data_IF_495117320433
#
_entry.id   IF_495117320433
#
_cell.length_a   1.000
_cell.length_b   1.000
_cell.length_c   1.000
_cell.angle_alpha   90.00
_cell.angle_beta   90.00
_cell.angle_gamma   90.00
#
_symmetry.space_group_name_H-M   'P 1'
#
loop_
_entity.id
_entity.type
_entity.pdbx_description
1 polymer ?
#
# COMPACT_ATOMS: atom_id res chain seq x y z
N UNK A 1 19.63 -37.56 -65.56
CA UNK A 1 19.27 -37.33 -64.62
C UNK A 1 20.22 -36.97 -63.81
N UNK A 2 21.81 -37.33 -64.02
CA UNK A 2 22.95 -36.73 -62.77
C UNK A 2 23.19 -35.52 -63.16
N UNK A 3 22.91 -34.24 -63.68
CA UNK A 3 23.03 -33.03 -64.07
C UNK A 3 21.99 -32.18 -63.20
N UNK A 4 21.11 -33.05 -62.94
CA UNK A 4 20.12 -31.80 -61.54
C UNK A 4 20.73 -32.18 -60.44
N UNK A 5 21.25 -32.97 -60.04
CA UNK A 5 21.50 -33.49 -58.39
C UNK A 5 22.51 -32.80 -58.52
N UNK A 6 23.66 -32.63 -58.96
CA UNK A 6 24.78 -31.59 -58.84
C UNK A 6 24.55 -30.41 -58.52
N UNK A 7 23.72 -29.53 -59.44
CA UNK A 7 22.97 -28.21 -59.62
C UNK A 7 22.30 -28.03 -58.20
N UNK A 8 21.75 -28.77 -57.84
CA UNK A 8 20.79 -28.64 -56.37
C UNK A 8 21.61 -28.80 -55.21
N UNK A 9 22.50 -29.72 -55.83
CA UNK A 9 23.90 -29.95 -53.98
C UNK A 9 24.54 -28.52 -54.28
N UNK A 10 25.14 -27.87 -55.50
CA UNK A 10 25.62 -26.17 -55.18
C UNK A 10 24.67 -24.96 -54.68
N UNK A 11 23.70 -25.27 -55.27
CA UNK A 11 22.48 -24.15 -54.68
C UNK A 11 22.29 -24.58 -53.37
N UNK A 12 22.52 -26.03 -52.29
CA UNK A 12 22.51 -25.91 -51.07
C UNK A 12 23.76 -25.55 -50.25
N UNK A 13 24.80 -25.79 -51.07
CA UNK A 13 26.08 -25.63 -50.62
C UNK A 13 26.65 -23.86 -50.53
N UNK A 14 25.94 -23.27 -51.40
CA UNK A 14 25.71 -22.19 -51.70
C UNK A 14 24.89 -21.24 -50.53
N UNK A 15 23.64 -21.75 -50.70
CA UNK A 15 22.65 -21.54 -49.51
C UNK A 15 23.08 -21.62 -48.42
N UNK A 16 23.95 -22.76 -47.90
CA UNK A 16 24.95 -22.75 -46.42
C UNK A 16 25.67 -21.20 -45.99
N UNK A 17 26.44 -21.03 -46.97
CA UNK A 17 27.13 -19.85 -47.07
C UNK A 17 27.01 -19.00 -46.64
N UNK A 18 25.72 -18.20 -46.82
CA UNK A 18 24.41 -17.48 -46.70
C UNK A 18 23.98 -17.14 -45.04
N UNK A 19 24.00 -18.03 -44.39
CA UNK A 19 23.64 -18.27 -42.90
C UNK A 19 25.03 -17.50 -42.09
N UNK A 20 26.35 -17.32 -42.40
CA UNK A 20 27.45 -17.49 -41.68
C UNK A 20 27.75 -15.71 -41.26
N UNK A 21 26.71 -14.75 -41.54
CA UNK A 21 26.72 -13.67 -41.21
C UNK A 21 25.93 -13.41 -40.02
N UNK A 22 26.35 -13.62 -38.93
CA UNK A 22 25.84 -13.54 -37.18
C UNK A 22 26.15 -11.94 -37.13
N UNK A 23 25.22 -11.02 -36.52
CA UNK A 23 25.02 -10.02 -36.31
C UNK A 23 26.03 -9.89 -35.33
N UNK A 24 27.23 -9.08 -35.63
CA UNK A 24 28.26 -8.45 -34.57
C UNK A 24 27.83 -8.35 -33.11
N UNK A 25 27.56 -8.90 -32.21
CA UNK A 25 26.93 -8.17 -31.02
C UNK A 25 27.66 -6.69 -30.64
N UNK A 26 27.00 -5.62 -30.45
CA UNK A 26 27.87 -4.34 -30.03
C UNK A 26 27.43 -4.77 -28.82
N UNK A 27 29.12 -4.80 -28.40
CA UNK A 27 29.50 -4.40 -27.14
C UNK A 27 29.01 -3.09 -26.49
N UNK A 28 28.47 -3.23 -25.26
CA UNK A 28 28.55 -2.27 -24.59
C UNK A 28 29.10 -1.67 -23.78
N UNK A 29 30.26 -1.04 -24.54
CA UNK A 29 31.15 -0.25 -24.70
C UNK A 29 30.94 1.49 -24.16
N UNK A 30 31.81 2.00 -23.25
CA UNK A 30 32.17 3.21 -23.07
C UNK A 30 32.58 3.96 -24.98
N UNK A 31 32.10 5.16 -25.35
CA UNK A 31 32.29 6.01 -26.45
C UNK A 31 33.24 6.35 -26.20
N UNK A 32 33.92 7.06 -24.94
CA UNK A 32 35.53 7.37 -25.06
C UNK A 32 36.09 6.21 -24.52
N UNK A 33 37.58 6.46 -24.93
CA UNK A 33 38.87 5.83 -24.78
C UNK A 33 39.73 6.35 -23.86
N UNK A 34 39.56 6.72 -22.59
CA UNK A 34 40.60 7.18 -21.73
C UNK A 34 40.64 6.78 -20.54
N UNK A 35 41.84 6.26 -20.50
CA UNK A 35 42.72 5.16 -19.23
C UNK A 35 43.19 6.01 -18.21
N UNK A 36 43.10 7.37 -18.62
CA UNK A 36 43.36 7.80 -17.16
C UNK A 36 42.36 8.37 -16.28
N UNK A 37 42.49 7.70 -14.97
CA UNK A 37 41.82 7.50 -13.41
C UNK A 37 41.65 9.49 -13.40
N UNK A 38 40.16 9.85 -12.71
CA UNK A 38 40.06 11.41 -12.64
C UNK A 38 40.64 11.33 -11.20
N UNK A 39 40.82 12.32 -10.48
CA UNK A 39 40.93 13.01 -9.66
C UNK A 39 40.07 12.77 -8.38
N UNK A 40 40.07 12.60 -6.86
CA UNK A 40 39.76 11.88 -6.04
C UNK A 40 38.40 13.19 -5.50
N UNK A 41 37.43 12.64 -5.22
CA UNK A 41 36.39 13.55 -4.28
C UNK A 41 37.28 14.44 -3.27
N UNK A 42 37.05 15.65 -2.99
CA UNK A 42 37.66 16.53 -1.68
C UNK A 42 36.23 17.13 -0.93
N UNK A 43 36.63 18.01 -0.21
CA UNK A 43 35.79 18.56 0.85
C UNK A 43 34.76 17.95 1.42
N UNK A 44 35.06 16.29 1.40
CA UNK A 44 33.83 15.86 2.12
C UNK A 44 33.60 15.83 3.78
N UNK A 45 31.50 15.97 3.75
CA UNK A 45 31.25 16.20 4.75
C UNK A 45 30.43 15.03 5.36
N UNK A 46 30.02 14.54 6.61
CA UNK A 46 29.29 13.22 7.20
C UNK A 46 28.06 14.31 7.59
N UNK A 47 26.84 13.49 7.44
CA UNK A 47 25.89 13.88 8.16
C UNK A 47 24.84 12.16 7.97
N UNK A 48 24.91 11.98 9.33
CA UNK A 48 24.38 10.75 9.67
C UNK A 48 22.97 10.62 10.30
N UNK A 49 21.73 10.06 10.03
CA UNK A 49 20.70 9.63 9.87
C UNK A 49 20.30 7.94 10.66
N UNK A 50 18.80 7.66 10.94
CA UNK A 50 18.01 6.49 10.84
C UNK A 50 18.93 5.47 10.46
N UNK A 51 19.96 4.55 10.23
CA UNK A 51 20.47 3.80 9.28
C UNK A 51 20.55 4.15 8.39
N UNK A 52 21.63 5.41 8.29
CA UNK A 52 21.48 6.36 7.07
C UNK A 52 22.57 7.38 7.11
N UNK A 53 23.82 7.57 6.20
CA UNK A 53 24.45 8.92 6.42
C UNK A 53 24.29 9.23 5.13
N UNK A 54 24.28 10.97 4.86
CA UNK A 54 24.62 11.41 3.96
C UNK A 54 25.77 11.51 3.85
N UNK A 55 26.65 11.49 2.61
CA UNK A 55 27.71 12.59 2.56
C UNK A 55 27.71 12.77 1.45
N UNK A 56 28.14 14.42 1.19
CA UNK A 56 28.50 15.34 0.77
C UNK A 56 29.84 15.76 0.32
N UNK A 57 30.30 16.40 -0.79
CA UNK A 57 31.74 16.29 -1.30
C UNK A 57 32.05 17.35 -2.42
N UNK A 58 32.99 18.11 -2.69
CA UNK A 58 32.91 18.63 -3.89
C UNK A 58 33.81 17.50 -5.44
N UNK A 59 33.40 17.69 -6.40
CA UNK A 59 33.36 17.37 -7.54
C UNK A 59 35.13 17.33 -8.16
N UNK A 60 35.86 16.06 -8.57
CA UNK A 60 36.90 16.70 -9.44
C UNK A 60 36.74 17.95 -10.87
N UNK A 61 37.33 18.72 -10.87
CA UNK A 61 37.52 19.33 -12.04
C UNK A 61 37.88 18.91 -13.56
N UNK A 62 37.07 18.21 -13.66
CA UNK A 62 37.71 17.25 -15.11
C UNK A 62 36.18 17.26 -16.09
N UNK A 63 36.55 16.83 -17.25
CA UNK A 63 35.19 17.31 -18.46
C UNK A 63 34.73 15.91 -18.90
N UNK A 64 35.57 14.60 -18.26
CA UNK A 64 34.93 13.24 -18.89
C UNK A 64 35.05 12.81 -17.81
N UNK A 65 34.67 13.49 -16.29
CA UNK A 65 33.88 13.05 -15.31
C UNK A 65 32.10 12.80 -15.64
N UNK A 66 31.85 11.12 -14.97
CA UNK A 66 31.03 10.76 -15.22
C UNK A 66 30.02 10.71 -13.72
N UNK A 67 30.20 9.98 -12.76
CA UNK A 67 29.64 10.01 -11.62
C UNK A 67 30.63 9.95 -10.36
N UNK A 68 30.21 9.65 -9.40
CA UNK A 68 30.93 9.46 -8.07
C UNK A 68 29.86 8.09 -7.45
N UNK A 69 30.70 7.24 -6.84
CA UNK A 69 30.35 5.98 -6.85
C UNK A 69 30.83 5.72 -4.81
N UNK A 70 29.75 5.39 -3.96
CA UNK A 70 30.24 5.18 -2.99
C UNK A 70 30.11 3.42 -2.75
N UNK A 71 31.46 2.71 -2.22
CA UNK A 71 31.34 1.25 -1.76
C UNK A 71 31.04 1.22 -0.55
N UNK A 72 30.14 0.27 0.06
CA UNK A 72 30.11 -0.01 1.57
C UNK A 72 30.06 -1.35 2.25
N UNK A 73 30.11 -1.86 3.05
CA UNK A 73 29.71 -3.06 3.37
C UNK A 73 28.64 -2.88 4.61
N UNK A 74 27.47 -3.78 4.53
CA UNK A 74 26.56 -4.01 5.87
C UNK A 74 26.86 -5.38 6.76
N UNK A 75 26.26 -4.72 7.46
CA UNK A 75 26.34 -6.07 8.78
C UNK A 75 25.94 -7.64 8.30
N UNK A 76 25.34 -7.51 7.23
CA UNK A 76 25.07 -9.03 6.63
C UNK A 76 26.23 -9.31 5.70
N UNK A 77 27.23 -8.57 5.87
CA UNK A 77 28.57 -8.79 4.88
C UNK A 77 28.75 -8.75 3.74
N UNK A 78 27.43 -8.03 2.91
CA UNK A 78 27.33 -7.83 1.28
C UNK A 78 27.56 -6.34 1.04
N UNK A 79 28.12 -6.36 0.33
CA UNK A 79 28.96 -5.14 -0.24
C UNK A 79 27.43 -4.09 -0.91
N UNK A 80 27.58 -2.96 -1.20
CA UNK A 80 26.37 -2.20 -1.66
C UNK A 80 27.40 -1.08 -2.73
N UNK A 81 26.18 -0.43 -3.87
CA UNK A 81 27.37 0.24 -4.26
C UNK A 81 26.19 1.64 -4.69
N UNK A 82 26.47 2.58 -4.86
CA UNK A 82 25.63 4.26 -4.51
C UNK A 82 26.49 4.85 -5.56
N UNK A 83 25.37 5.13 -6.72
CA UNK A 83 25.84 6.27 -7.66
C UNK A 83 25.57 7.76 -7.79
N UNK A 84 26.47 8.32 -7.78
CA UNK A 84 25.53 10.19 -8.05
C UNK A 84 26.24 10.58 -9.04
N UNK A 85 25.38 11.18 -9.86
CA UNK A 85 25.81 11.86 -11.18
C UNK A 85 26.74 12.88 -10.78
N UNK A 86 27.43 13.65 -11.69
CA UNK A 86 28.21 14.52 -11.58
C UNK A 86 27.12 16.23 -11.26
N UNK A 87 25.92 16.15 -11.27
CA UNK A 87 25.00 16.77 -11.33
C UNK A 87 24.54 17.22 -9.77
N UNK A 88 25.16 15.95 -9.29
CA UNK A 88 25.09 16.53 -7.69
C UNK A 88 26.21 16.21 -7.08
N UNK A 89 26.19 16.77 -5.90
CA UNK A 89 27.59 16.78 -5.24
C UNK A 89 27.23 16.06 -3.76
N UNK A 90 26.51 15.26 -3.56
CA UNK A 90 26.21 14.60 -2.08
C UNK A 90 25.24 13.08 -2.51
N UNK A 91 25.65 11.88 -1.97
CA UNK A 91 25.37 10.45 -2.01
C UNK A 91 24.43 10.18 -1.09
N UNK A 92 23.67 9.34 -0.50
CA UNK A 92 23.53 8.95 0.61
C UNK A 92 23.57 7.35 0.65
N UNK A 93 24.49 6.71 1.79
CA UNK A 93 24.65 5.38 2.02
C UNK A 93 23.47 4.89 3.27
N UNK A 94 23.04 3.89 2.79
CA UNK A 94 21.87 3.33 3.22
C UNK A 94 21.49 1.85 4.23
N UNK A 95 20.96 0.93 4.93
CA UNK A 95 21.08 -0.13 5.49
C UNK A 95 21.80 -0.68 6.31
N UNK A 96 22.24 0.33 7.64
CA UNK A 96 22.87 0.24 8.43
C UNK A 96 21.80 -0.05 9.91
N UNK A 97 22.38 -1.74 10.21
CA UNK A 97 21.28 -1.78 11.07
C UNK A 97 21.65 -1.20 12.55
N UNK A 98 23.51 -0.77 13.06
CA UNK A 98 23.71 -0.28 14.23
C UNK A 98 24.00 1.11 13.98
N UNK A 99 25.14 1.12 15.01
CA UNK A 99 25.22 2.65 15.14
C UNK A 99 26.74 2.60 15.17
N UNK A 100 27.46 1.70 14.84
CA UNK A 100 29.04 1.49 15.24
C UNK A 100 29.50 2.32 13.72
N UNK A 101 30.54 2.51 13.70
CA UNK A 101 31.70 3.77 12.57
C UNK A 101 31.91 2.64 11.42
N UNK A 102 31.37 2.82 10.42
CA UNK A 102 31.57 2.22 8.89
C UNK A 102 32.40 2.82 8.04
N UNK A 103 33.46 2.19 6.99
CA UNK A 103 34.39 2.95 6.58
C UNK A 103 33.61 2.40 4.66
N UNK A 104 33.16 4.12 4.00
CA UNK A 104 32.81 4.16 3.01
C UNK A 104 33.94 4.56 2.30
N UNK A 105 34.07 3.66 1.05
CA UNK A 105 34.84 4.26 -0.13
C UNK A 105 34.27 4.87 -0.71
N UNK A 106 35.02 6.23 -1.31
CA UNK A 106 34.58 7.23 -2.75
C UNK A 106 35.24 6.75 -3.48
N UNK A 107 34.94 6.96 -4.78
CA UNK A 107 34.89 7.27 -6.11
C UNK A 107 34.56 8.17 -7.06
N UNK A 108 35.68 8.57 -8.07
CA UNK A 108 35.22 9.29 -9.28
C UNK A 108 35.29 8.55 -10.12
N UNK A 109 34.44 8.23 -10.99
CA UNK A 109 34.55 7.50 -12.37
C UNK A 109 34.48 8.58 -13.39
N UNK A 110 35.58 8.19 -14.65
CA UNK A 110 35.15 8.78 -15.40
C UNK A 110 34.09 8.26 -16.61
N UNK A 111 33.83 8.79 -18.06
CA UNK A 111 33.11 8.35 -19.12
C UNK A 111 33.58 7.10 -19.79
N UNK A 112 35.25 6.42 -19.42
CA UNK A 112 35.74 5.45 -20.11
C UNK A 112 35.31 4.34 -18.99
N UNK A 113 34.63 4.84 -17.93
CA UNK A 113 34.62 3.44 -16.69
C UNK A 113 36.30 3.22 -15.59
N UNK A 114 36.78 4.42 -16.00
CA UNK A 114 38.08 4.23 -14.95
C UNK A 114 37.67 5.06 -13.48
N UNK A 115 37.90 4.24 -12.98
CA UNK A 115 38.17 4.38 -11.51
C UNK A 115 38.82 5.62 -10.66
N UNK A 116 38.99 6.56 -9.93
CA UNK A 116 40.04 7.09 -9.07
C UNK A 116 40.73 6.02 -7.94
N UNK A 117 41.47 6.91 -7.07
CA UNK A 117 41.79 6.03 -5.70
C UNK A 117 40.22 6.38 -5.17
N UNK A 118 40.81 5.57 -3.91
CA UNK A 118 39.20 5.54 -3.06
C UNK A 118 39.57 6.96 -2.02
N UNK A 119 38.70 7.58 -1.88
CA UNK A 119 38.86 8.26 -0.19
C UNK A 119 37.87 7.53 0.76
N UNK A 120 38.44 6.85 1.91
CA UNK A 120 37.49 6.71 2.72
C UNK A 120 37.17 7.63 3.67
N UNK A 121 35.76 7.19 4.11
CA UNK A 121 35.00 8.03 4.82
C UNK A 121 34.26 7.72 5.89
N UNK A 122 34.60 7.75 7.04
CA UNK A 122 34.07 6.93 8.42
C UNK A 122 32.35 7.72 8.81
N UNK A 123 31.56 6.87 8.44
CA UNK A 123 29.83 7.66 8.85
C UNK A 123 29.98 6.54 10.31
N UNK A 124 28.78 7.35 10.83
CA UNK A 124 28.57 6.39 12.36
C UNK A 124 26.67 6.79 12.15
N UNK A 125 26.07 5.66 11.57
CA UNK A 125 24.79 5.89 11.60
C UNK A 125 24.14 5.79 12.94
N UNK A 126 23.16 6.84 12.99
CA UNK A 126 21.81 6.76 13.98
C UNK A 126 21.30 5.48 14.05
N UNK A 127 20.62 5.26 15.32
CA UNK A 127 19.69 4.11 15.71
C UNK A 127 18.91 4.11 14.31
N UNK A 128 18.82 3.03 13.72
CA UNK A 128 17.74 2.41 12.96
C UNK A 128 16.26 2.62 13.14
N UNK A 129 15.16 3.10 12.33
CA UNK A 129 14.09 3.20 12.54
C UNK A 129 13.44 2.23 12.94
N UNK A 130 13.82 0.62 13.05
CA UNK A 130 13.07 -0.57 13.24
C UNK A 130 12.94 -0.16 14.73
N UNK A 131 13.75 0.46 15.42
CA UNK A 131 13.88 0.42 16.45
C UNK A 131 13.03 1.46 17.12
N UNK A 132 12.46 2.50 16.95
CA UNK A 132 12.15 3.51 17.47
C UNK A 132 10.19 2.96 17.13
N UNK A 133 10.01 2.47 15.47
CA UNK A 133 8.82 1.81 15.65
C UNK A 133 8.65 0.50 16.79
N UNK A 134 9.49 -0.26 16.84
CA UNK A 134 9.27 -1.57 18.03
C UNK A 134 8.94 -0.98 19.30
N UNK A 135 9.26 -0.14 19.28
CA UNK A 135 9.16 0.44 20.95
C UNK A 135 7.82 1.28 21.23
N UNK A 136 7.62 1.38 19.81
CA UNK A 136 5.86 1.90 20.15
C UNK A 136 5.06 1.24 19.57
N UNK A 137 5.06 -0.27 19.57
CA UNK A 137 4.62 -1.07 18.63
C UNK A 137 3.37 -1.97 20.12
N UNK A 138 1.91 -1.79 19.68
CA UNK A 138 0.91 -2.19 20.48
C UNK A 138 0.59 -3.24 19.19
N UNK A 139 0.04 -4.44 19.95
CA UNK A 139 -0.59 -5.63 19.34
C UNK A 139 -2.06 -5.59 20.56
N UNK A 140 -3.14 -5.43 20.01
CA UNK A 140 -4.26 -6.42 20.53
C UNK A 140 -5.12 -7.20 19.71
N UNK A 141 -6.17 -7.73 20.76
CA UNK A 141 -7.33 -8.54 19.82
C UNK A 141 -8.34 -7.55 18.97
N UNK A 142 -8.18 -8.27 17.79
CA UNK A 142 -9.40 -7.81 16.74
C UNK A 142 -10.72 -8.40 15.64
N UNK A 143 -11.17 -8.11 15.40
CA UNK A 143 -11.80 -9.67 14.73
C UNK A 143 -11.96 -10.03 13.72
N UNK A 144 -11.88 -11.12 13.75
CA UNK A 144 -10.83 -12.38 12.92
C UNK A 144 -9.49 -12.54 12.78
N UNK A 145 -8.66 -11.71 13.95
CA UNK A 145 -7.57 -11.51 14.68
C UNK A 145 -6.72 -10.63 15.27
N UNK A 146 -5.77 -9.60 14.66
CA UNK A 146 -5.33 -8.96 15.81
C UNK A 146 -4.77 -7.44 15.02
N UNK A 147 -5.49 -6.14 16.11
CA UNK A 147 -4.83 -4.85 15.56
C UNK A 147 -3.72 -4.43 15.23
N UNK A 148 -2.74 -4.21 14.79
CA UNK A 148 -1.30 -3.65 15.51
C UNK A 148 -1.00 -1.90 15.11
N UNK A 149 -0.52 -1.64 15.94
CA UNK A 149 -0.72 0.28 16.29
C UNK A 149 1.42 0.36 16.66
N UNK A 150 1.43 1.46 15.67
CA UNK A 150 2.99 1.81 15.86
C UNK A 150 3.25 3.37 14.84
N UNK A 151 4.60 3.88 15.17
CA UNK A 151 4.45 5.19 14.64
C UNK A 151 5.79 4.79 14.12
N UNK A 152 5.89 5.70 12.75
CA UNK A 152 6.70 5.18 11.62
C UNK A 152 7.39 6.91 11.58
N UNK A 153 7.85 7.51 12.51
CA UNK A 153 8.21 9.32 12.00
C UNK A 153 9.11 9.43 11.21
N UNK A 154 9.97 7.94 10.77
CA UNK A 154 10.45 8.41 9.59
C UNK A 154 10.72 7.88 8.21
N UNK A 155 9.20 7.46 8.06
CA UNK A 155 8.39 6.94 6.87
C UNK A 155 9.83 5.93 6.68
N UNK A 156 10.15 5.47 7.16
CA UNK A 156 11.12 4.30 6.34
C UNK A 156 9.96 3.16 6.08
N UNK A 157 10.67 2.24 4.94
CA UNK A 157 10.20 1.28 4.38
C UNK A 157 10.47 -0.08 5.15
N UNK A 158 9.24 -0.34 5.77
CA UNK A 158 8.95 -1.37 6.75
C UNK A 158 8.26 -2.78 6.30
N UNK A 159 8.53 -3.82 6.39
CA UNK A 159 7.82 -4.81 6.84
C UNK A 159 7.26 -5.23 8.44
N UNK A 160 6.19 -5.13 8.88
CA UNK A 160 5.52 -5.68 9.93
C UNK A 160 5.47 -7.21 9.91
N UNK A 161 5.98 -8.04 10.62
CA UNK A 161 5.65 -9.86 10.44
C UNK A 161 5.14 -10.19 11.61
N UNK A 162 3.89 -10.95 11.48
CA UNK A 162 3.32 -11.64 12.00
C UNK A 162 3.52 -13.33 12.47
N UNK A 163 3.89 -13.56 13.31
CA UNK A 163 4.06 -14.72 13.48
C UNK A 163 3.20 -15.99 14.55
N UNK A 164 2.86 -16.87 14.15
CA UNK A 164 1.78 -17.13 15.50
C UNK A 164 2.75 -18.92 15.83
N UNK A 165 2.61 -19.38 17.21
CA UNK A 165 2.81 -20.49 17.23
C UNK A 165 2.20 -21.56 17.10
N UNK A 166 2.60 -22.85 16.20
CA UNK A 166 2.14 -23.97 15.55
C UNK A 166 2.70 -24.96 16.52
N UNK A 167 2.47 -25.98 16.89
CA UNK A 167 3.48 -27.56 17.58
C UNK A 167 4.35 -26.80 18.30
N UNK A 168 4.38 -25.77 18.93
CA UNK A 168 5.88 -25.29 19.64
C UNK A 168 6.74 -23.95 19.06
N UNK A 169 6.14 -23.98 17.68
CA UNK A 169 7.53 -23.23 17.21
C UNK A 169 6.53 -22.09 16.46
N UNK A 170 7.34 -21.19 16.26
CA UNK A 170 6.53 -19.92 14.92
C UNK A 170 6.98 -19.72 14.50
N UNK A 171 5.76 -20.07 13.36
CA UNK A 171 5.51 -19.94 11.79
C UNK A 171 5.09 -18.61 11.21
N UNK A 172 5.22 -18.11 10.32
CA UNK A 172 4.79 -16.61 9.30
C UNK A 172 3.50 -17.11 9.22
N UNK A 173 2.66 -16.10 9.49
CA UNK A 173 1.27 -15.57 8.79
C UNK A 173 1.28 -15.37 7.69
N UNK A 174 0.46 -16.20 6.19
CA UNK A 174 0.48 -15.54 5.22
C UNK A 174 0.23 -14.24 4.76
N UNK A 175 0.13 -13.34 6.49
CA UNK A 175 -0.15 -11.82 6.20
C UNK A 175 0.84 -11.01 6.77
N UNK A 176 1.67 -10.35 6.36
CA UNK A 176 3.00 -9.64 6.44
C UNK A 176 2.41 -7.95 6.01
N UNK A 177 2.64 -6.90 7.00
CA UNK A 177 2.35 -5.30 6.37
C UNK A 177 3.70 -4.65 6.24
N UNK A 178 3.38 -4.81 4.52
CA UNK A 178 4.27 -3.16 4.11
C UNK A 178 3.74 -2.35 4.32
N UNK A 179 4.18 -1.10 5.00
CA UNK A 179 4.11 0.36 5.06
C UNK A 179 5.28 1.26 4.92
N UNK A 180 5.08 2.65 4.71
CA UNK A 180 6.01 3.35 4.98
C UNK A 180 5.37 4.41 5.79
N UNK A 181 4.24 4.46 6.20
CA UNK A 181 3.38 5.46 6.56
C UNK A 181 3.41 5.62 8.15
N UNK A 182 3.42 7.16 8.97
CA UNK A 182 3.64 7.83 9.58
C UNK A 182 3.06 6.70 10.81
N UNK A 183 1.53 6.77 11.09
CA UNK A 183 0.79 5.82 11.85
C UNK A 183 0.01 5.17 11.48
N UNK A 184 0.99 3.87 12.03
CA UNK A 184 0.11 2.88 11.83
C UNK A 184 -0.89 2.23 12.49
N UNK A 185 -2.31 2.08 12.19
CA UNK A 185 -3.54 1.29 12.52
C UNK A 185 -3.76 0.27 11.57
N UNK A 186 -3.30 -0.80 11.47
CA UNK A 186 -4.06 -2.12 10.60
C UNK A 186 -3.54 -3.47 11.10
N UNK A 187 -5.12 -4.32 10.68
CA UNK A 187 -5.44 -5.27 11.29
C UNK A 187 -5.22 -6.48 10.49
N UNK A 188 -4.55 -7.33 10.87
CA UNK A 188 -4.13 -8.51 10.50
C UNK A 188 -5.18 -9.93 10.41
N UNK A 189 -6.04 -10.32 9.62
CA UNK A 189 -7.68 -11.29 9.42
C UNK A 189 -6.81 -12.61 9.34
N UNK A 190 -7.95 -13.47 9.70
CA UNK A 190 -8.07 -15.05 8.89
C UNK A 190 -7.44 -16.00 10.22
N UNK A 191 -7.61 -15.10 11.58
CA UNK A 191 -7.70 -15.77 13.11
C UNK A 191 -8.38 -16.71 13.09
N UNK A 192 -8.91 -17.98 14.13
CA UNK A 192 -9.85 -18.48 14.58
C UNK A 192 -9.96 -17.91 15.93
N UNK A 193 -11.51 -17.79 17.05
CA UNK A 193 -11.50 -17.57 17.74
C UNK A 193 -10.91 -17.86 19.50
N UNK A 194 -9.87 -19.00 19.10
CA UNK A 194 -9.42 -19.46 20.20
C UNK A 194 -7.95 -18.57 20.39
N UNK A 195 -7.69 -19.01 21.71
CA UNK A 195 -6.76 -18.21 22.47
C UNK A 195 -5.35 -18.45 21.54
N UNK A 196 -4.49 -17.57 20.65
CA UNK A 196 -2.93 -18.25 20.29
C UNK A 196 -2.25 -17.16 20.57
N UNK A 197 -0.74 -17.70 20.56
CA UNK A 197 0.21 -16.97 20.68
C UNK A 197 0.72 -16.60 19.44
N UNK A 198 1.33 -15.05 19.36
CA UNK A 198 2.00 -14.59 18.41
C UNK A 198 3.28 -13.98 18.65
N UNK A 199 3.92 -13.65 17.83
CA UNK A 199 5.09 -12.78 17.97
C UNK A 199 5.58 -11.97 16.32
N UNK A 200 6.03 -10.77 16.69
CA UNK A 200 5.75 -9.86 16.01
C UNK A 200 7.15 -9.04 15.54
N UNK A 201 7.67 -8.91 14.79
CA UNK A 201 9.01 -8.47 14.63
C UNK A 201 8.69 -7.45 13.16
N UNK A 202 10.00 -6.07 12.98
CA UNK A 202 9.69 -5.33 12.14
C UNK A 202 10.97 -5.50 11.37
N UNK A 203 10.71 -5.60 10.34
CA UNK A 203 12.24 -5.39 9.59
C UNK A 203 12.26 -4.44 8.57
N UNK A 204 13.46 -4.31 8.05
CA UNK A 204 13.87 -3.06 6.81
C UNK A 204 14.09 -3.46 5.65
N UNK A 205 14.19 -2.96 4.56
CA UNK A 205 14.28 -3.73 3.14
C UNK A 205 15.36 -4.34 3.21
N UNK A 206 16.73 -3.85 3.96
CA UNK A 206 17.95 -4.10 4.17
C UNK A 206 18.42 -5.50 4.97
N UNK A 207 17.00 -6.31 5.68
CA UNK A 207 17.11 -7.11 6.29
C UNK A 207 17.99 -7.10 7.74
N UNK A 208 17.35 -6.00 8.02
CA UNK A 208 17.68 -5.45 9.80
C UNK A 208 16.08 -5.69 10.78
N UNK A 209 16.67 -6.42 11.40
CA UNK A 209 15.10 -6.96 12.16
C UNK A 209 15.47 -6.16 13.57
N UNK A 210 14.05 -6.30 14.46
CA UNK A 210 13.90 -5.61 15.68
C UNK A 210 14.12 -6.80 16.86
N UNK A 211 13.87 -7.08 17.91
CA UNK A 211 13.57 -7.66 18.64
C UNK A 211 12.33 -8.39 18.28
N UNK A 212 11.57 -9.06 19.08
CA UNK A 212 9.95 -9.41 18.80
C UNK A 212 9.57 -9.23 20.13
N UNK A 213 8.08 -9.13 19.69
CA UNK A 213 7.04 -8.83 20.57
C UNK A 213 6.09 -9.85 20.60
N UNK A 214 6.17 -10.59 21.92
CA UNK A 214 5.36 -11.79 22.08
C UNK A 214 3.70 -11.32 22.81
N UNK A 215 2.81 -11.39 22.85
CA UNK A 215 1.68 -11.85 22.89
C UNK A 215 0.40 -12.90 22.66
N UNK A 216 -0.33 -13.09 24.02
CA UNK A 216 -1.31 -14.07 24.12
C UNK A 216 -2.63 -13.94 23.73
N UNK A 217 -3.30 -13.58 22.28
CA UNK A 217 -4.65 -12.62 22.36
C UNK A 217 -5.57 -13.88 21.60
N UNK A 218 -6.71 -13.50 21.90
CA UNK A 218 -8.19 -14.31 21.42
C UNK A 218 -8.72 -13.41 20.59
N UNK A 219 -8.77 -13.88 19.32
CA UNK A 219 -8.94 -12.92 18.23
C UNK A 219 -10.71 -12.90 18.52
N UNK A 220 -11.55 -11.95 18.27
CA UNK A 220 -13.03 -11.50 18.32
C UNK A 220 -13.89 -12.62 17.30
N UNK A 221 -14.92 -12.57 17.34
CA UNK A 221 -15.88 -13.82 16.10
C UNK A 221 -16.30 -12.79 15.28
N UNK A 222 -16.51 -13.02 14.19
CA UNK A 222 -16.70 -11.99 12.95
C UNK A 222 -17.06 -13.24 12.01
N UNK A 223 -18.35 -12.92 11.51
CA UNK A 223 -19.38 -12.97 10.63
C UNK A 223 -19.98 -11.84 9.17
N UNK A 224 -20.21 -12.63 8.65
CA UNK A 224 -21.13 -11.89 7.33
C UNK A 224 -22.51 -11.68 8.03
N UNK A 225 -23.13 -10.29 8.33
CA UNK A 225 -24.30 -9.99 8.25
C UNK A 225 -25.06 -10.56 7.38
N UNK A 226 -26.42 -11.61 7.41
CA UNK A 226 -27.56 -12.22 6.26
C UNK A 226 -28.07 -10.48 5.34
N UNK A 227 -27.77 -10.54 4.83
CA UNK A 227 -28.85 -9.19 3.76
C UNK A 227 -29.57 -9.75 3.58
N UNK A 228 -30.29 -10.55 3.63
CA UNK A 228 -31.31 -10.90 3.77
C UNK A 228 -32.46 -10.30 4.79
N UNK A 229 -31.88 -10.27 5.77
CA UNK A 229 -32.34 -9.99 6.95
C UNK A 229 -32.51 -7.92 6.82
N UNK A 230 -31.73 -7.25 6.16
CA UNK A 230 -31.37 -5.66 5.63
C UNK A 230 -32.91 -5.42 5.25
N UNK A 231 -33.23 -4.42 5.75
CA UNK A 231 -34.41 -3.80 5.71
C UNK A 231 -33.93 -1.94 5.21
N UNK A 232 -34.99 -1.48 4.27
CA UNK A 232 -34.42 0.31 4.12
C UNK A 232 -35.55 0.79 5.57
N UNK A 233 -34.90 1.64 5.97
CA UNK A 233 -35.92 2.60 6.82
C UNK A 233 -35.59 4.10 6.52
N UNK A 234 -37.03 4.39 6.24
CA UNK A 234 -37.14 6.25 6.02
C UNK A 234 -36.83 6.67 7.25
N UNK A 235 -36.08 7.62 7.47
CA UNK A 235 -36.83 8.76 9.09
C UNK A 235 -36.91 10.04 8.08
N UNK A 236 -37.80 10.94 9.02
CA UNK A 236 -37.95 12.18 8.61
C UNK A 236 -36.39 13.01 7.74
N UNK A 237 -35.52 12.50 8.60
CA UNK A 237 -34.28 13.82 8.01
C UNK A 237 -33.43 13.06 7.01
N UNK A 238 -33.67 11.56 6.62
CA UNK A 238 -32.98 10.97 5.76
C UNK A 238 -33.19 11.50 4.44
N UNK A 239 -32.30 11.96 3.67
CA UNK A 239 -32.45 11.70 2.02
C UNK A 239 -33.42 10.76 1.45
N UNK A 240 -33.94 11.30 0.36
CA UNK A 240 -34.62 10.35 -0.87
C UNK A 240 -33.63 10.32 -1.53
N UNK A 241 -34.35 8.88 -2.21
CA UNK A 241 -33.44 8.31 -3.41
C UNK A 241 -33.52 9.24 -4.82
N UNK A 242 -32.50 9.35 -5.99
CA UNK A 242 -33.07 10.39 -7.01
C UNK A 242 -34.17 9.89 -7.56
N UNK A 243 -34.37 8.59 -7.83
CA UNK A 243 -35.31 7.94 -8.59
C UNK A 243 -36.07 6.89 -8.26
N UNK A 244 -37.17 6.46 -8.36
CA UNK A 244 -38.12 5.26 -7.85
C UNK A 244 -37.19 4.01 -8.15
N UNK A 245 -36.38 3.73 -9.38
CA UNK A 245 -35.20 3.25 -9.85
C UNK A 245 -33.70 2.69 -9.15
N UNK A 246 -33.44 3.73 -8.54
CA UNK A 246 -32.35 3.97 -7.76
C UNK A 246 -32.74 3.53 -6.15
N UNK A 247 -33.60 2.64 -5.89
CA UNK A 247 -33.72 2.22 -4.90
C UNK A 247 -32.91 1.78 -3.54
N UNK A 248 -32.73 2.49 -1.94
CA UNK A 248 -32.05 2.24 -1.11
C UNK A 248 -31.37 0.53 -1.17
N UNK A 249 -32.45 -0.29 -1.11
CA UNK A 249 -32.93 -1.30 -1.10
C UNK A 249 -31.36 -2.30 -1.96
N UNK A 250 -30.86 -1.35 -3.32
CA UNK A 250 -29.98 -2.11 -4.21
C UNK A 250 -28.79 -2.29 -3.09
N UNK A 251 -28.55 -1.50 -2.16
CA UNK A 251 -27.06 -1.66 -1.90
C UNK A 251 -26.70 -3.05 -1.66
N UNK A 252 -28.09 -4.28 -1.09
CA UNK A 252 -27.62 -5.38 -0.70
C UNK A 252 -28.22 -6.26 -1.75
N UNK A 253 -28.31 -6.00 -2.97
CA UNK A 253 -29.23 -7.27 -3.97
C UNK A 253 -28.11 -8.20 -4.66
N UNK A 254 -26.88 -8.00 -4.14
CA UNK A 254 -25.89 -8.76 -5.00
C UNK A 254 -25.22 -8.18 -6.45
N UNK A 255 -25.64 -6.78 -6.54
CA UNK A 255 -25.40 -6.40 -8.25
C UNK A 255 -24.23 -5.03 -7.93
N UNK A 256 -22.82 -5.64 -8.38
CA UNK A 256 -22.06 -4.16 -7.93
C UNK A 256 -21.52 -3.29 -9.13
N UNK A 257 -22.44 -3.56 -10.11
CA UNK A 257 -22.16 -2.83 -11.56
C UNK A 257 -23.34 -2.18 -11.93
N UNK A 258 -24.50 -2.96 -12.25
CA UNK A 258 -25.55 -2.89 -13.24
C UNK A 258 -26.38 -0.97 -12.66
N UNK A 259 -26.23 -0.07 -13.67
CA UNK A 259 -27.62 0.43 -13.66
C UNK A 259 -28.80 -0.08 -13.93
N UNK A 260 -30.33 0.84 -13.24
CA UNK A 260 -30.27 1.31 -12.10
C UNK A 260 -29.99 0.73 -10.81
N UNK A 261 -29.29 -0.55 -10.56
CA UNK A 261 -29.43 -1.35 -9.18
C UNK A 261 -28.39 -0.66 -8.65
N UNK A 262 -28.34 0.12 -7.80
CA UNK A 262 -27.91 1.28 -7.05
C UNK A 262 -29.36 1.93 -6.03
N UNK A 263 -27.91 2.02 -5.14
CA UNK A 263 -28.22 3.24 -4.06
C UNK A 263 -28.52 4.90 -4.68
N UNK A 264 -28.97 5.37 -5.34
CA UNK A 264 -28.17 7.11 -5.63
C UNK A 264 -29.32 8.02 -4.96
N UNK A 265 -28.93 8.86 -3.87
CA UNK A 265 -29.46 9.88 -3.18
C UNK A 265 -29.75 11.19 -3.82
N UNK A 266 -30.34 12.51 -3.88
CA UNK A 266 -30.80 13.38 -4.48
C UNK A 266 -29.15 13.91 -4.85
N UNK A 267 -29.14 14.16 -6.08
CA UNK A 267 -28.37 14.77 -6.35
C UNK A 267 -28.02 16.37 -6.56
N UNK A 268 -29.19 17.11 -6.63
CA UNK A 268 -29.57 18.57 -6.00
C UNK A 268 -28.94 19.17 -4.54
N UNK A 269 -28.95 18.06 -4.03
CA UNK A 269 -28.78 18.19 -2.32
C UNK A 269 -27.58 18.88 -2.42
N UNK A 270 -26.62 19.47 -1.76
CA UNK A 270 -25.15 19.65 -1.70
C UNK A 270 -24.92 19.73 -0.57
N UNK A 271 -25.92 19.70 0.93
CA UNK A 271 -25.70 19.60 2.13
C UNK A 271 -25.31 17.95 2.49
N UNK A 272 -24.64 17.47 3.92
CA UNK A 272 -24.26 16.36 4.04
C UNK A 272 -25.69 15.31 4.20
N UNK A 273 -25.35 14.21 3.46
CA UNK A 273 -26.71 13.75 3.22
C UNK A 273 -26.73 12.04 3.95
N UNK A 274 -27.96 11.54 4.29
CA UNK A 274 -27.84 9.84 5.56
C UNK A 274 -28.52 9.29 4.73
N UNK A 275 -28.75 7.82 4.91
CA UNK A 275 -29.40 6.92 4.61
C UNK A 275 -29.49 6.14 5.86
N UNK A 276 -30.66 5.39 6.32
CA UNK A 276 -30.55 4.81 7.16
C UNK A 276 -31.28 2.79 6.48
N UNK A 277 -30.70 2.12 7.58
CA UNK A 277 -31.15 0.82 7.28
C UNK A 277 -31.22 -0.22 8.46
N UNK A 278 -31.73 -1.67 8.82
CA UNK A 278 -31.75 -2.06 9.68
C UNK A 278 -31.32 -3.48 9.40
N UNK A 279 -30.28 -4.05 10.31
CA UNK A 279 -29.52 -5.23 9.81
C UNK A 279 -30.71 -6.58 10.27
N UNK A 280 -31.69 -6.19 10.92
CA UNK A 280 -32.59 -7.28 11.40
C UNK A 280 -32.65 -8.39 12.69
N UNK A 281 -31.44 -7.64 13.21
CA UNK A 281 -31.02 -7.81 14.86
C UNK A 281 -29.76 -7.43 15.28
N UNK A 282 -29.34 -7.19 16.37
CA UNK A 282 -28.67 -6.30 17.21
C UNK A 282 -27.27 -7.02 16.90
N UNK A 283 -25.62 -6.28 16.71
CA UNK A 283 -24.72 -7.25 16.81
C UNK A 283 -23.73 -6.03 16.80
N UNK A 284 -22.39 -6.83 17.57
CA UNK A 284 -21.51 -5.52 17.58
C UNK A 284 -20.40 -5.50 16.11
N UNK A 285 -20.11 -4.62 15.67
CA UNK A 285 -19.83 -4.33 14.44
C UNK A 285 -18.31 -4.25 14.47
N UNK A 286 -17.68 -5.10 13.36
CA UNK A 286 -16.23 -4.81 13.06
C UNK A 286 -15.78 -4.55 11.85
N UNK A 287 -16.69 -4.09 10.30
CA UNK A 287 -16.53 -3.65 9.25
C UNK A 287 -17.95 -3.36 8.64
N UNK A 288 -17.53 -2.36 7.24
CA UNK A 288 -18.67 -2.48 6.59
C UNK A 288 -18.02 -2.28 5.11
N UNK A 289 -18.18 -3.18 4.08
CA UNK A 289 -17.50 -3.70 2.78
C UNK A 289 -18.34 -2.60 1.80
N UNK A 290 -18.25 -1.42 1.13
CA UNK A 290 -19.00 -0.54 0.36
C UNK A 290 -18.59 -0.82 -1.14
N UNK A 291 -19.19 -0.91 -2.26
CA UNK A 291 -19.03 -1.17 -3.59
C UNK A 291 -19.58 0.25 -4.08
N UNK A 292 -18.96 1.04 -4.63
CA UNK A 292 -19.30 2.48 -4.79
C UNK A 292 -19.96 1.58 -6.70
N UNK A 293 -20.39 2.58 -7.13
CA UNK A 293 -21.35 2.40 -8.43
C UNK A 293 -19.83 2.80 -9.22
N UNK A 294 -19.25 2.08 -10.17
CA UNK A 294 -18.72 2.41 -11.47
C UNK A 294 -19.68 3.17 -12.88
N UNK A 295 -19.09 4.53 -12.56
CA UNK A 295 -19.63 4.92 -13.84
C UNK A 295 -19.44 5.09 -14.75
N UNK A 296 -20.27 4.89 -15.86
CA UNK A 296 -19.71 4.53 -17.32
C UNK A 296 -19.10 5.97 -17.89
N UNK A 297 -17.79 5.75 -18.08
CA UNK A 297 -17.39 6.86 -18.96
C UNK A 297 -17.14 6.65 -20.19
N UNK A 298 -16.18 7.68 -21.20
CA UNK A 298 -15.57 7.03 -22.63
C UNK A 298 -14.81 6.05 -22.52
N UNK A 299 -14.31 5.83 -21.50
CA UNK A 299 -12.91 5.76 -20.68
C UNK A 299 -13.35 3.76 -20.34
N UNK A 300 -14.85 3.81 -20.27
CA UNK A 300 -15.36 2.45 -19.07
C UNK A 300 -15.66 3.06 -18.26
N UNK A 301 -15.89 1.41 -17.41
CA UNK A 301 -16.00 1.99 -16.10
C UNK A 301 -15.42 2.11 -14.89
N UNK A 302 -15.92 3.44 -14.15
CA UNK A 302 -14.73 4.44 -13.09
C UNK A 302 -15.44 4.50 -12.14
N UNK A 303 -14.64 3.66 -10.71
CA UNK A 303 -15.20 3.38 -9.49
C UNK A 303 -15.03 4.82 -8.57
N UNK A 304 -13.83 5.68 -8.62
CA UNK A 304 -13.31 6.85 -7.80
C UNK A 304 -13.77 7.95 -8.31
N UNK A 305 -15.52 8.62 -8.86
CA UNK A 305 -15.96 9.15 -9.86
C UNK A 305 -17.41 9.39 -9.24
N UNK A 306 -17.68 10.62 -9.33
CA UNK A 306 -18.70 10.61 -9.07
C UNK A 306 -19.59 11.06 -8.00
N UNK A 307 -20.67 9.93 -7.88
CA UNK A 307 -21.37 9.70 -6.18
C UNK A 307 -20.30 8.92 -5.71
N UNK A 308 -19.58 7.90 -5.74
CA UNK A 308 -18.97 6.99 -4.98
C UNK A 308 -19.00 7.62 -3.65
N UNK A 309 -18.33 7.36 -2.06
CA UNK A 309 -18.54 8.27 -1.38
C UNK A 309 -17.02 7.86 -1.10
N UNK A 310 -16.47 9.05 -0.72
CA UNK A 310 -15.24 9.73 -0.24
C UNK A 310 -14.95 9.95 0.80
N UNK A 311 -15.58 11.39 1.54
CA UNK A 311 -15.89 11.38 3.28
C UNK A 311 -16.90 11.39 4.04
N UNK A 312 -17.10 10.24 4.84
CA UNK A 312 -18.40 9.53 5.43
C UNK A 312 -18.26 9.09 6.61
N UNK A 313 -19.34 9.27 6.94
CA UNK A 313 -19.50 8.78 8.75
C UNK A 313 -20.20 7.51 8.55
N UNK A 314 -19.94 6.55 10.00
CA UNK A 314 -20.95 4.97 9.96
C UNK A 314 -21.21 5.29 11.12
N UNK A 315 -22.61 5.59 11.31
CA UNK A 315 -23.15 6.01 12.92
C UNK A 315 -24.41 4.40 12.93
N UNK A 316 -24.21 3.95 14.33
CA UNK A 316 -24.76 2.74 14.65
C UNK A 316 -25.54 3.11 15.67
N UNK A 317 -27.12 2.53 16.21
CA UNK A 317 -28.19 2.54 17.00
C UNK A 317 -28.88 1.41 17.18
N UNK A 318 -29.68 0.76 18.42
CA UNK A 318 -30.49 0.02 18.81
C UNK A 318 -31.61 0.46 18.78
N UNK A 319 -32.46 1.94 19.11
CA UNK A 319 -32.93 2.64 19.07
C UNK A 319 -33.10 4.03 18.64
N UNK A 320 -33.26 4.22 17.20
CA UNK A 320 -33.27 5.36 16.32
C UNK A 320 -34.35 6.06 16.95
N UNK A 321 -34.90 7.83 17.47
CA UNK A 321 -35.83 8.49 17.60
C UNK A 321 -36.33 8.36 16.12
N UNK A 322 -37.79 8.36 16.11
CA UNK A 322 -38.70 8.25 15.26
C UNK A 322 -38.34 9.72 14.55
N UNK A 323 -38.03 10.84 15.18
CA UNK A 323 -38.00 12.25 14.77
C UNK A 323 -36.57 12.31 13.79
N UNK A 324 -35.50 11.32 13.11
CA UNK A 324 -34.74 11.51 12.48
C UNK A 324 -33.29 11.56 12.91
N UNK A 325 -33.46 12.60 14.35
CA UNK A 325 -32.33 12.65 14.87
C UNK A 325 -31.28 12.11 15.30
N UNK A 326 -29.77 12.72 14.94
CA UNK A 326 -28.42 12.06 15.52
C UNK A 326 -28.84 11.06 17.25
N UNK A 327 -30.07 11.70 17.86
CA UNK A 327 -30.19 11.52 19.23
C UNK A 327 -30.52 10.21 19.72
N UNK A 328 -29.79 9.61 20.17
CA UNK A 328 -29.17 7.75 21.04
C UNK A 328 -28.54 6.93 19.36
N UNK A 329 -27.72 7.61 18.54
CA UNK A 329 -27.18 7.21 17.53
C UNK A 329 -25.22 7.44 17.63
N UNK A 330 -24.69 6.70 17.97
CA UNK A 330 -23.17 6.23 18.10
C UNK A 330 -22.25 6.56 16.57
N UNK A 331 -21.15 6.93 17.14
CA UNK A 331 -20.11 7.12 15.91
C UNK A 331 -19.73 6.32 15.77
N UNK A 332 -19.26 5.06 15.11
CA UNK A 332 -18.81 3.73 14.43
C UNK A 332 -17.92 4.25 14.15
N UNK A 333 -18.06 5.31 13.00
CA UNK A 333 -15.96 5.34 12.65
C UNK A 333 -16.14 6.98 11.39
N UNK A 334 -14.87 7.12 11.10
CA UNK A 334 -15.14 8.25 10.23
C UNK A 334 -13.97 7.92 9.22
N UNK A 335 -14.09 8.22 7.60
CA UNK A 335 -13.46 7.59 6.98
C UNK A 335 -13.44 8.30 5.78
N UNK A 336 -12.05 8.37 4.80
CA UNK A 336 -11.63 8.67 3.43
C UNK A 336 -11.13 7.27 2.57
N UNK A 337 -11.92 7.70 1.62
CA UNK A 337 -11.84 6.39 0.62
C UNK A 337 -10.56 6.89 0.24
N UNK A 338 -9.36 5.42 -0.36
CA UNK A 338 -8.54 5.78 -0.22
C UNK A 338 -8.26 5.08 -1.81
N UNK A 339 -7.69 5.76 -3.26
CA UNK A 339 -7.68 5.44 -4.60
C UNK A 339 -6.28 4.70 -4.52
N UNK A 340 -5.88 3.18 -4.36
CA UNK A 340 -4.61 3.36 -4.37
C UNK A 340 -3.61 3.71 -5.29
N UNK A 341 -3.14 4.23 -6.55
CA UNK A 341 -2.91 4.27 -7.40
C UNK A 341 -2.53 6.56 -6.65
N UNK A 342 -3.25 6.68 -6.12
CA UNK A 342 -2.93 8.41 -6.20
C UNK A 342 -3.31 8.77 -7.15
N UNK A 343 -3.84 8.65 -8.49
CA UNK A 343 -4.01 9.28 -9.55
C UNK A 343 -4.97 9.90 -9.31
N UNK A 344 -5.14 10.82 -10.36
CA UNK A 344 -6.08 12.42 -10.84
C UNK A 344 -7.37 11.60 -10.26
N UNK A 345 -8.46 12.68 -10.64
CA UNK A 345 -9.67 12.63 -10.65
C UNK A 345 -10.31 11.96 -12.11
N UNK A 346 -11.12 11.30 -12.55
CA UNK A 346 -11.59 10.64 -14.04
C UNK A 346 -9.97 9.75 -13.99
N UNK A 347 -9.64 9.55 -14.02
CA UNK A 347 -8.31 8.87 -13.96
C UNK A 347 -8.50 7.27 -13.43
N UNK A 348 -8.30 6.25 -13.83
CA UNK A 348 -8.43 5.06 -13.32
C UNK A 348 -7.13 3.90 -13.90
N UNK A 349 -6.60 3.35 -12.82
CA UNK A 349 -5.66 2.66 -13.22
C UNK A 349 -6.08 1.08 -12.73
N UNK A 350 -5.39 0.05 -13.17
CA UNK A 350 -5.46 -1.70 -13.14
C UNK A 350 -5.84 -1.92 -11.46
N UNK A 351 -4.60 -1.26 -10.96
CA UNK A 351 -4.68 -0.82 -9.45
C UNK A 351 -5.93 -1.21 -8.81
N UNK A 352 -6.43 0.28 -9.36
CA UNK A 352 -7.45 1.07 -8.80
C UNK A 352 -9.18 0.30 -9.18
N UNK A 353 -8.90 0.42 -10.16
CA UNK A 353 -10.17 -0.71 -10.33
C UNK A 353 -10.03 -2.10 -9.55
N UNK A 354 -9.50 -2.78 -9.46
CA UNK A 354 -8.63 -4.31 -8.91
C UNK A 354 -9.29 -4.00 -7.23
N UNK A 355 -8.88 -3.11 -6.39
CA UNK A 355 -9.43 -2.75 -5.50
C UNK A 355 -10.66 -2.46 -5.48
N UNK A 356 -11.16 -1.85 -6.09
CA UNK A 356 -12.56 -0.85 -6.07
C UNK A 356 -13.69 -2.42 -6.28
N UNK A 357 -13.40 -3.41 -7.49
CA UNK A 357 -14.09 -4.15 -7.80
C UNK A 357 -14.25 -5.17 -6.69
N UNK A 358 -13.57 -5.43 -5.49
CA UNK A 358 -13.04 -6.60 -4.48
C UNK A 358 -13.81 -5.57 -3.39
N UNK A 359 -13.71 -4.96 -3.30
CA UNK A 359 -14.62 -3.93 -2.53
C UNK A 359 -14.05 -3.06 -1.39
N UNK A 360 -14.31 -1.67 -0.66
CA UNK A 360 -13.65 -1.28 0.32
C UNK A 360 -13.68 -1.71 1.66
N UNK A 361 -12.92 -2.17 2.35
CA UNK A 361 -13.00 -2.38 3.92
C UNK A 361 -13.23 -1.43 4.82
N UNK A 362 -13.78 -0.73 5.58
CA UNK A 362 -13.93 -0.21 6.81
C UNK A 362 -14.14 -0.55 7.82
N UNK A 363 -13.06 -0.66 8.41
CA UNK A 363 -12.79 -1.03 10.18
C UNK A 363 -13.65 -0.34 10.68
N UNK A 364 -14.77 -1.05 11.85
CA UNK A 364 -15.04 0.21 12.59
C UNK A 364 -14.54 -0.09 14.20
N UNK A 365 -14.78 1.04 14.87
CA UNK A 365 -14.05 1.14 15.92
C UNK A 365 -14.57 -0.03 16.68
N UNK A 366 -13.13 -0.79 17.53
CA UNK A 366 -13.47 -1.70 18.70
C UNK A 366 -14.17 -1.10 19.70
N UNK A 367 -15.00 -1.95 20.37
CA UNK A 367 -15.60 -1.66 21.93
C UNK A 367 -16.76 -0.96 21.47
N UNK A 368 -16.99 -0.52 20.38
CA UNK A 368 -18.65 -0.39 19.80
C UNK A 368 -19.98 -1.07 20.67
N UNK A 369 -20.89 -0.20 20.92
CA UNK A 369 -21.79 -0.75 21.73
C UNK A 369 -22.25 -1.80 20.20
N UNK A 370 -23.34 -2.76 20.83
CA UNK A 370 -24.27 -3.82 19.85
C UNK A 370 -25.37 -2.69 19.62
N UNK A 371 -25.55 -2.74 18.17
CA UNK A 371 -26.40 -1.72 16.87
C UNK A 371 -27.07 -2.84 16.42
N UNK A 372 -28.39 -2.05 15.60
CA UNK A 372 -29.25 -3.25 15.07
C UNK A 372 -29.54 -1.75 13.45
N UNK A 373 -29.38 -0.72 14.12
CA UNK A 373 -29.82 0.39 12.89
C UNK A 373 -28.40 0.45 12.40
N UNK A 374 -28.14 1.00 11.12
CA UNK A 374 -26.96 2.00 10.50
C UNK A 374 -27.25 3.11 9.69
N UNK A 375 -26.49 4.06 10.03
CA UNK A 375 -26.36 5.42 9.22
C UNK A 375 -25.29 5.86 8.51
N UNK A 376 -25.51 5.63 7.22
CA UNK A 376 -24.29 5.94 6.11
C UNK A 376 -24.59 7.62 5.89
N UNK A 377 -23.79 8.12 6.57
CA UNK A 377 -23.92 9.73 6.62
C UNK A 377 -22.56 9.96 5.48
N UNK A 378 -22.78 10.57 4.39
CA UNK A 378 -21.59 11.20 3.29
C UNK A 378 -21.49 12.79 3.57
N UNK A 379 -20.02 12.99 3.97
CA UNK A 379 -20.15 14.53 3.51
C UNK A 379 -19.05 15.07 2.43
N UNK A 380 -18.40 14.03 1.66
CA UNK A 380 -18.01 14.48 0.45
C UNK A 380 -18.21 13.34 -0.54
N UNK A 381 -18.64 13.21 -1.71
CA UNK A 381 -18.34 12.54 -2.78
C UNK A 381 -16.69 12.88 -3.79
N UNK A 382 -16.36 11.76 -5.03
CA UNK A 382 -15.27 11.79 -5.24
C UNK A 382 -15.81 13.34 -6.60
N UNK A 383 -16.77 13.93 -6.87
CA UNK A 383 -16.89 14.86 -7.60
C UNK A 383 -16.61 16.05 -6.58
N UNK A 384 -16.57 15.77 -5.17
CA UNK A 384 -16.78 17.17 -4.49
C UNK A 384 -18.22 17.28 -4.23
N UNK A 385 -19.41 16.58 -4.18
CA UNK A 385 -20.84 17.34 -3.99
C UNK A 385 -20.98 16.07 -2.46
N UNK A 386 -22.07 16.20 -1.95
CA UNK A 386 -22.74 15.17 -1.10
C UNK A 386 -23.48 14.15 -1.76
N UNK A 387 -24.54 13.83 -2.14
CA UNK A 387 -24.99 12.55 -2.70
C UNK A 387 -24.37 10.88 -3.04
N UNK A 388 -24.59 10.17 -2.42
CA UNK A 388 -24.48 8.63 -2.81
C UNK A 388 -24.81 8.04 -4.12
N UNK A 389 -23.74 7.60 -4.18
CA UNK A 389 -23.85 6.38 -5.62
C UNK A 389 -23.43 5.03 -4.78
N UNK A 390 -24.49 4.32 -4.34
CA UNK A 390 -23.38 3.09 -3.53
C UNK A 390 -23.87 2.17 -4.67
N UNK A 391 -23.41 1.00 -5.08
CA UNK A 391 -23.74 -0.46 -5.97
C UNK A 391 -24.43 -1.44 -4.57
N UNK A 392 -23.09 -1.74 -3.62
CA UNK A 392 -23.31 -2.92 -2.92
C UNK A 392 -22.92 -2.50 -1.71
N UNK A 393 -23.31 -2.91 -0.28
CA UNK A 393 -22.90 -3.29 0.70
C UNK A 393 -22.58 -4.40 1.55
N UNK A 394 -21.72 -5.06 2.57
CA UNK A 394 -21.91 -5.74 3.26
C UNK A 394 -21.33 -5.41 4.95
N UNK A 395 -22.20 -5.31 6.08
CA UNK A 395 -21.60 -5.50 7.20
C UNK A 395 -21.42 -6.59 7.32
N UNK A 396 -20.11 -6.39 8.69
CA UNK A 396 -19.63 -7.72 9.08
C UNK A 396 -19.17 -7.40 10.74
N UNK A 397 -19.88 -8.63 11.78
CA UNK A 397 -19.42 -8.40 12.43
C UNK A 397 -19.84 -10.17 13.69
N UNK A 398 -20.32 -9.73 15.37
CA UNK A 398 -20.64 -10.50 16.02
C UNK A 398 -22.16 -10.65 16.38
N UNK A 399 -23.48 -11.14 15.80
CA UNK A 399 -24.87 -11.74 16.00
C UNK A 399 -24.89 -11.96 17.51
N UNK A 400 -24.06 -12.71 18.36
CA UNK A 400 -24.55 -13.97 19.38
C UNK A 400 -24.66 -12.98 20.54
#
# INVERSE_FOLDING_TARGET
MRNKHIMKLVSFFLGLIILNQGCKEDEIKPLTDNQTPPGVVSNVSVENGPGKAKITYSLPNEKDLLYVKAVYTLGTGKEYEVKSSIYNSSLEVVGFGDTEEHVVKLYSVNRSEVVSAPVEVKVKPQENAIWSVFRSLGIIADFAGIKLTAKNTFQSDLAIEVLVQKDGKYVQSAKNIYTKVVDIDQSVRGFDTVSQKFAVTIRDRWLNYSDTLYATLKPLYETALPKSDYRPITLPTDVAQEYTSTSLSYMWDGNIMDWPRISLTKTTILTPQWVTFDLGKPATLSRIVIWDYPEYLNSGRTYYYGGGVNQFEIWGSDNPPGDGSFNNWTLMGTFQAKKPSGSAYGVQTGEDYAAANAGFSYSLKIGTPKVRYLRIKNNRNWQGTTFMSVAELQVYGDPR
#
